data_IF_100580133221
#
_entry.id   IF_100580133221
#
_cell.length_a   1.000
_cell.length_b   1.000
_cell.length_c   1.000
_cell.angle_alpha   90.00
_cell.angle_beta   90.00
_cell.angle_gamma   90.00
#
_symmetry.space_group_name_H-M   'P 1'
#
loop_
_entity.id
_entity.type
_entity.pdbx_description
1 polymer ?
#
# COMPACT_ATOMS: atom_id res chain seq x y z
N UNK A 1 11.51 5.57 -31.26
CA UNK A 1 10.40 4.12 -30.19
C UNK A 1 8.80 3.94 -30.51
N UNK A 2 8.02 3.54 -30.94
CA UNK A 2 6.47 3.24 -31.17
C UNK A 2 6.47 2.51 -29.84
N UNK A 3 5.94 2.67 -29.20
CA UNK A 3 5.66 1.87 -27.69
C UNK A 3 4.12 1.39 -28.04
N UNK A 4 4.21 0.09 -27.83
CA UNK A 4 2.99 -0.75 -28.24
C UNK A 4 1.46 -0.55 -26.81
N UNK A 5 0.65 0.69 -27.41
CA UNK A 5 0.22 0.72 -26.08
C UNK A 5 -0.86 -0.34 -26.00
N UNK A 6 -0.78 -1.21 -24.82
CA UNK A 6 -1.83 -2.18 -24.47
C UNK A 6 -2.66 -1.81 -23.53
N UNK A 7 -4.22 -2.19 -23.87
CA UNK A 7 -5.22 -1.24 -22.95
C UNK A 7 -5.15 -2.44 -22.07
N UNK A 8 -6.05 -2.21 -20.87
CA UNK A 8 -6.36 -3.28 -20.23
C UNK A 8 -7.55 -2.86 -19.52
N UNK A 9 -8.62 -3.37 -18.80
CA UNK A 9 -9.73 -3.10 -18.14
C UNK A 9 -9.65 -3.79 -16.26
N UNK A 10 -9.22 -2.23 -15.45
CA UNK A 10 -8.71 -3.13 -14.23
C UNK A 10 -10.02 -1.83 -13.37
N UNK A 11 -9.86 -1.87 -12.38
CA UNK A 11 -9.75 -1.39 -11.32
C UNK A 11 -9.05 -0.86 -10.07
N UNK A 12 -8.87 0.46 -9.89
CA UNK A 12 -7.81 1.29 -8.76
C UNK A 12 -6.88 0.27 -8.15
N UNK A 13 -7.72 -0.68 -7.08
CA UNK A 13 -6.91 -1.66 -6.66
C UNK A 13 -5.94 -2.47 -7.61
N UNK A 14 -6.26 -3.08 -8.43
CA UNK A 14 -5.48 -3.92 -9.14
C UNK A 14 -4.41 -2.85 -10.07
N UNK A 15 -4.54 -1.90 -10.17
CA UNK A 15 -3.50 -0.87 -10.97
C UNK A 15 -2.45 -0.67 -10.11
N UNK A 16 -2.98 -0.06 -9.02
CA UNK A 16 -1.82 -0.29 -7.65
C UNK A 16 -0.96 -1.22 -7.20
N UNK A 17 -1.95 -2.87 -7.05
CA UNK A 17 -1.38 -3.64 -6.58
C UNK A 17 -0.35 -3.77 -7.30
N UNK A 18 -0.58 -3.75 -8.99
CA UNK A 18 0.59 -4.21 -10.38
C UNK A 18 2.11 -3.46 -10.12
N UNK A 19 2.08 -2.44 -9.76
CA UNK A 19 3.11 -1.49 -9.54
C UNK A 19 3.82 -1.61 -8.22
N UNK A 20 3.02 -1.95 -7.26
CA UNK A 20 3.57 -2.10 -5.82
C UNK A 20 4.09 -3.96 -6.01
N UNK A 21 3.65 -4.65 -6.25
CA UNK A 21 3.89 -6.04 -6.57
C UNK A 21 5.13 -5.78 -7.54
N UNK A 22 5.15 -5.01 -8.48
CA UNK A 22 6.29 -4.82 -9.42
C UNK A 22 7.52 -4.41 -8.74
N UNK A 23 7.13 -3.22 -8.20
CA UNK A 23 8.75 -2.25 -7.21
C UNK A 23 8.87 -2.74 -6.03
N UNK A 24 8.10 -3.70 -5.20
CA UNK A 24 8.73 -4.18 -3.94
C UNK A 24 9.38 -5.51 -3.74
N UNK A 25 9.90 -5.41 -2.89
CA UNK A 25 10.59 -6.69 -2.39
C UNK A 25 10.00 -7.19 -1.25
N UNK A 26 9.11 -6.42 -0.14
CA UNK A 26 8.79 -6.85 0.48
C UNK A 26 7.26 -6.31 0.71
N UNK A 27 6.27 -7.08 1.26
CA UNK A 27 4.69 -6.70 1.56
C UNK A 27 3.89 -6.97 2.75
N UNK A 28 4.29 -6.46 3.75
CA UNK A 28 3.52 -6.73 4.86
C UNK A 28 1.92 -6.09 4.75
N UNK A 29 1.25 -6.89 4.94
CA UNK A 29 -0.34 -6.97 5.22
C UNK A 29 -1.13 -7.18 6.20
N UNK A 30 -1.89 -6.64 6.43
CA UNK A 30 -3.30 -6.67 7.06
C UNK A 30 -4.79 -6.44 6.46
N UNK A 31 -5.22 -7.09 5.94
CA UNK A 31 -6.15 -6.68 4.77
C UNK A 31 -7.44 -6.34 5.60
N UNK A 32 -7.93 -4.43 5.05
CA UNK A 32 -9.15 -4.05 5.48
C UNK A 32 -9.64 -3.31 4.30
N UNK A 33 -11.14 -3.62 4.34
CA UNK A 33 -11.77 -2.74 3.46
C UNK A 33 -12.03 -1.17 3.28
N UNK A 34 -11.48 -0.57 1.90
CA UNK A 34 -11.79 -1.19 0.34
C UNK A 34 -10.71 -1.58 -0.07
N UNK A 35 -9.23 -1.79 0.88
CA UNK A 35 -7.67 -2.10 0.38
C UNK A 35 -7.63 -3.05 0.28
N UNK A 36 -8.39 -4.31 0.83
CA UNK A 36 -7.95 -5.93 0.54
C UNK A 36 -7.45 -6.18 -0.70
N UNK A 37 -8.13 -6.02 -1.61
CA UNK A 37 -8.20 -6.48 -2.85
C UNK A 37 -6.41 -6.10 -3.32
N UNK A 38 -6.04 -5.09 -3.05
CA UNK A 38 -4.37 -4.64 -3.34
C UNK A 38 -3.33 -6.24 -3.08
N UNK A 39 -3.60 -6.27 -1.61
CA UNK A 39 -3.17 -7.43 -0.54
C UNK A 39 -3.41 -8.72 -1.18
N UNK A 40 -4.41 -9.25 -1.70
CA UNK A 40 -5.02 -10.64 -2.16
C UNK A 40 -4.01 -10.90 -3.85
N UNK A 41 -4.33 -9.52 -4.48
CA UNK A 41 -3.63 -9.22 -5.88
C UNK A 41 -1.94 -9.70 -5.56
N UNK A 42 -1.42 -8.91 -4.44
CA UNK A 42 0.22 -9.15 -4.38
C UNK A 42 0.09 -10.77 -4.10
N UNK A 43 -0.50 -11.60 -3.16
CA UNK A 43 -0.41 -12.46 -2.50
C UNK A 43 -0.63 -13.78 -3.19
N UNK A 44 -1.46 -13.47 -3.76
CA UNK A 44 -1.60 -14.43 -5.15
C UNK A 44 -0.57 -14.45 -6.51
N UNK A 45 0.01 -13.11 -6.64
CA UNK A 45 0.96 -13.44 -7.93
C UNK A 45 1.60 -13.70 -6.79
N UNK A 46 2.59 -13.66 -5.55
CA UNK A 46 4.01 -14.24 -5.12
C UNK A 46 3.83 -15.61 -4.84
N UNK A 47 2.30 -16.19 -4.36
CA UNK A 47 2.13 -17.78 -4.53
C UNK A 47 2.33 -18.45 -6.08
N UNK A 48 2.04 -17.35 -7.19
CA UNK A 48 2.50 -17.85 -8.50
C UNK A 48 3.89 -17.83 -8.91
N UNK A 49 4.81 -17.72 -8.27
CA UNK A 49 5.84 -17.49 -8.39
C UNK A 49 6.17 -16.02 -9.16
N UNK A 50 5.21 -14.80 -9.55
CA UNK A 50 5.42 -13.80 -10.09
C UNK A 50 6.65 -12.62 -9.62
N UNK A 51 7.77 -12.56 -10.79
CA UNK A 51 8.93 -11.80 -10.14
C UNK A 51 8.29 -10.26 -10.22
N UNK A 52 9.07 -9.33 -9.30
CA UNK A 52 9.08 -7.95 -9.29
C UNK A 52 10.49 -7.78 -10.55
N UNK A 53 10.78 -6.36 -10.41
CA UNK A 53 11.39 -5.88 -11.99
C UNK A 53 13.23 -6.59 -11.51
N UNK A 54 13.40 -6.79 -9.93
CA UNK A 54 14.59 -6.74 -9.65
C UNK A 54 14.70 -8.98 -9.43
N UNK A 55 14.02 -9.40 -10.32
CA UNK A 55 13.88 -10.66 -10.91
C UNK A 55 13.60 -11.56 -9.45
N UNK A 56 13.39 -11.15 -8.61
CA UNK A 56 12.81 -11.93 -7.45
C UNK A 56 11.79 -12.21 -6.58
N UNK A 57 10.83 -12.53 -5.79
CA UNK A 57 9.42 -13.07 -5.63
C UNK A 57 9.23 -12.00 -4.61
N UNK A 58 8.52 -11.43 -4.64
CA UNK A 58 8.20 -10.23 -3.46
C UNK A 58 7.47 -11.24 -2.18
N UNK A 59 8.30 -11.28 -0.79
CA UNK A 59 7.92 -11.16 0.75
C UNK A 59 6.54 -10.90 0.74
N UNK A 60 5.68 -11.61 0.52
CA UNK A 60 4.36 -11.52 1.33
C UNK A 60 3.98 -11.75 2.85
N UNK A 61 3.60 -10.65 3.89
CA UNK A 61 3.79 -11.04 5.29
C UNK A 61 2.49 -10.75 5.79
N UNK A 62 1.38 -11.59 5.83
CA UNK A 62 0.05 -11.05 6.84
C UNK A 62 0.56 -10.83 8.44
N UNK A 63 0.38 -10.07 8.78
CA UNK A 63 0.17 -9.76 10.09
C UNK A 63 -1.05 -9.43 11.24
N UNK A 64 -0.64 -9.82 12.39
CA UNK A 64 -2.08 -9.65 13.33
C UNK A 64 -2.76 -8.31 13.09
N UNK A 65 -2.32 -6.84 12.93
CA UNK A 65 -2.61 -6.06 13.10
C UNK A 65 -2.31 -5.14 11.71
N UNK A 66 -3.15 -3.67 11.79
CA UNK A 66 -2.11 -2.34 11.00
C UNK A 66 -0.80 -2.11 11.20
N UNK A 67 -0.88 -1.75 12.88
CA UNK A 67 0.55 -1.48 13.73
C UNK A 67 1.33 -2.57 13.29
N UNK A 68 1.12 -4.02 13.20
CA UNK A 68 2.45 -5.19 13.42
C UNK A 68 2.30 -4.60 11.75
N UNK A 69 1.70 -4.73 10.89
CA UNK A 69 2.47 -4.64 9.46
C UNK A 69 3.36 -3.37 8.95
N UNK A 70 2.72 -1.82 9.73
CA UNK A 70 3.56 -0.97 9.65
C UNK A 70 5.13 -1.29 10.24
N UNK A 71 5.37 -2.00 11.31
CA UNK A 71 6.42 -2.52 12.06
C UNK A 71 7.12 -3.33 11.48
N UNK A 72 6.42 -4.43 10.83
CA UNK A 72 6.90 -5.27 10.04
C UNK A 72 8.39 -4.64 9.11
N UNK A 73 6.90 -3.74 8.02
CA UNK A 73 7.43 -3.02 6.88
C UNK A 73 8.83 -2.05 7.58
N UNK A 74 8.07 -1.37 8.40
CA UNK A 74 9.80 -0.57 8.77
C UNK A 74 10.92 -1.57 9.70
N UNK A 75 10.93 -2.75 9.84
CA UNK A 75 11.96 -3.39 9.96
C UNK A 75 12.39 -3.65 8.83
N UNK A 76 12.02 -4.12 8.18
CA UNK A 76 12.38 -4.56 5.95
C UNK A 76 13.40 -3.34 5.45
N UNK A 77 12.22 -1.78 5.69
CA UNK A 77 13.25 -1.05 4.57
C UNK A 77 14.35 -0.54 5.77
N UNK A 78 14.27 -0.71 6.84
CA UNK A 78 15.69 -0.30 7.52
C UNK A 78 17.26 -1.19 7.29
N UNK A 79 16.49 -2.15 6.30
CA UNK A 79 17.60 -3.10 6.16
C UNK A 79 17.83 -3.07 4.36
N UNK A 80 17.47 -2.07 3.83
CA UNK A 80 17.73 -1.51 2.18
C UNK A 80 16.89 -2.24 1.41
N UNK A 81 15.77 -3.08 1.76
CA UNK A 81 14.51 -3.44 0.99
C UNK A 81 13.67 -2.26 0.68
N UNK A 82 12.98 -2.73 -0.45
CA UNK A 82 11.75 -1.49 -0.80
C UNK A 82 10.58 -2.18 -0.70
N UNK A 83 9.87 -1.45 0.29
CA UNK A 83 8.70 -2.31 0.91
C UNK A 83 7.58 -1.51 1.13
N UNK A 84 6.28 -2.24 0.74
CA UNK A 84 5.07 -1.56 0.48
C UNK A 84 3.94 -2.37 1.82
N UNK A 85 2.75 -1.71 2.19
CA UNK A 85 1.85 -1.91 2.50
C UNK A 85 0.29 -1.35 1.60
N UNK A 86 -0.87 -2.12 2.16
CA UNK A 86 -2.04 -1.65 1.68
C UNK A 86 -2.74 -1.29 2.72
N UNK A 87 -4.06 -0.26 3.19
CA UNK A 87 -4.54 0.20 4.14
C UNK A 87 -5.94 0.81 3.90
N UNK A 88 -6.77 1.36 4.72
CA UNK A 88 -7.64 2.26 4.81
C UNK A 88 -7.89 2.93 6.10
N UNK A 89 -8.34 4.13 6.26
CA UNK A 89 -9.43 4.53 7.72
C UNK A 89 -8.37 4.20 8.58
N UNK A 90 -9.29 3.42 9.66
CA UNK A 90 -8.36 3.27 10.75
C UNK A 90 -7.08 2.36 11.13
N UNK A 91 -6.87 1.77 10.13
CA UNK A 91 -5.57 1.06 9.69
C UNK A 91 -4.89 1.83 9.31
N UNK A 92 -4.67 2.95 8.60
CA UNK A 92 -3.95 3.85 8.49
C UNK A 92 -3.74 4.59 10.28
N UNK A 93 -4.51 5.38 11.04
CA UNK A 93 -4.22 5.78 11.85
C UNK A 93 -3.58 4.56 12.79
N UNK A 94 -3.61 3.50 12.73
CA UNK A 94 -2.89 2.64 13.70
C UNK A 94 -1.70 2.50 13.39
N UNK A 95 -1.24 2.80 12.23
CA UNK A 95 -0.15 3.22 11.32
C UNK A 95 1.16 4.06 11.74
N UNK A 96 0.37 5.01 12.25
CA UNK A 96 1.01 6.89 12.41
C UNK A 96 2.36 6.78 13.01
N UNK A 97 2.08 5.61 14.45
CA UNK A 97 3.37 5.85 15.23
C UNK A 97 4.38 5.46 14.28
N UNK A 98 4.62 4.74 13.51
CA UNK A 98 5.54 4.20 12.60
C UNK A 98 5.78 4.78 11.48
N UNK A 99 4.93 5.19 10.79
CA UNK A 99 4.98 6.42 9.83
C UNK A 99 6.01 7.45 10.35
N UNK A 100 5.42 8.02 11.41
CA UNK A 100 6.39 9.47 11.86
C UNK A 100 8.12 8.69 11.89
N UNK A 101 8.73 7.58 12.37
CA UNK A 101 9.90 6.84 12.05
C UNK A 101 10.31 6.19 10.67
N UNK A 102 9.58 6.46 10.19
CA UNK A 102 10.07 5.55 8.84
C UNK A 102 10.43 7.04 8.07
N UNK A 103 9.50 8.37 7.99
CA UNK A 103 9.71 9.39 7.67
C UNK A 103 10.93 10.13 7.66
N UNK A 104 11.11 10.11 9.69
CA UNK A 104 11.79 10.69 10.28
C UNK A 104 13.68 9.85 9.59
N UNK A 105 12.66 8.80 9.11
CA UNK A 105 14.25 7.83 9.44
C UNK A 105 14.86 8.01 7.63
N UNK A 106 13.80 8.12 6.76
CA UNK A 106 13.85 8.61 5.44
C UNK A 106 14.40 7.04 4.36
N UNK A 107 13.69 6.24 5.53
CA UNK A 107 13.22 4.65 4.30
C UNK A 107 12.82 4.90 3.38
N UNK A 108 12.71 3.87 2.25
CA UNK A 108 12.14 3.85 0.96
C UNK A 108 10.60 2.95 1.21
N UNK A 109 9.60 3.62 1.55
CA UNK A 109 8.12 3.05 1.81
C UNK A 109 7.10 3.61 1.15
N UNK A 110 6.27 2.78 0.53
CA UNK A 110 5.32 3.34 -0.35
C UNK A 110 4.13 2.78 0.96
N UNK A 111 2.72 3.30 1.09
CA UNK A 111 1.53 2.88 1.57
C UNK A 111 0.66 3.47 0.48
N UNK A 112 0.15 2.69 0.59
CA UNK A 112 -1.02 2.46 -0.84
C UNK A 112 -2.51 2.62 0.44
N UNK A 113 -3.28 3.58 -0.01
CA UNK A 113 -4.45 4.12 0.95
C UNK A 113 -5.50 4.05 0.24
N UNK A 114 -6.82 3.43 0.04
CA UNK A 114 -7.82 3.36 -0.74
C UNK A 114 -8.48 4.11 0.37
N UNK A 115 -8.71 5.09 0.05
CA UNK A 115 -9.02 6.06 1.34
C UNK A 115 -10.69 5.96 1.72
N UNK A 116 -10.62 6.23 3.06
CA UNK A 116 -12.11 5.95 3.14
C UNK A 116 -12.41 6.84 4.56
N UNK A 117 -13.48 7.17 4.90
CA UNK A 117 -14.26 7.58 6.15
C UNK A 117 -13.79 7.23 7.47
N UNK A 118 -13.65 8.13 8.04
CA UNK A 118 -13.40 7.72 9.59
C UNK A 118 -14.96 7.88 10.34
N UNK A 119 -15.45 6.83 10.80
CA UNK A 119 -16.88 6.97 11.00
C UNK A 119 -16.65 6.73 12.27
N UNK A 120 -17.26 7.84 13.28
CA UNK A 120 -17.11 7.76 15.04
C UNK A 120 -18.39 6.85 15.68
N UNK A 121 -19.59 6.25 14.80
CA UNK A 121 -20.79 6.06 15.62
C UNK A 121 -21.50 4.86 14.45
N UNK A 122 -20.54 4.29 13.64
CA UNK A 122 -20.44 3.15 12.37
C UNK A 122 -19.71 2.73 11.57
N UNK A 123 -19.78 1.77 10.91
CA UNK A 123 -19.32 1.21 9.83
C UNK A 123 -19.35 2.15 8.58
N UNK A 124 -17.95 2.95 7.69
CA UNK A 124 -18.36 3.26 6.45
C UNK A 124 -17.74 2.95 6.08
N UNK A 125 -18.02 2.18 4.58
CA UNK A 125 -16.23 2.18 3.68
C UNK A 125 -16.75 3.04 2.16
N UNK A 126 -17.03 4.20 2.79
CA UNK A 126 -17.15 5.11 1.59
C UNK A 126 -16.03 5.73 1.60
N UNK A 127 -15.45 6.22 0.42
CA UNK A 127 -14.55 7.05 -0.04
C UNK A 127 -14.73 8.50 0.74
N UNK A 128 -13.49 8.81 1.40
CA UNK A 128 -13.38 9.94 2.17
C UNK A 128 -12.17 10.31 2.28
N UNK A 129 -11.89 11.70 2.91
CA UNK A 129 -10.09 12.07 2.89
C UNK A 129 -10.04 12.42 4.16
N UNK A 130 -10.63 11.68 4.95
CA UNK A 130 -10.09 12.11 6.74
C UNK A 130 -9.31 11.37 7.22
N UNK A 131 -9.16 10.08 6.67
CA UNK A 131 -8.17 9.04 7.18
C UNK A 131 -6.71 9.85 6.70
N UNK A 132 -6.78 10.37 5.34
CA UNK A 132 -5.34 10.63 4.93
C UNK A 132 -5.15 12.29 5.58
N UNK A 133 -5.96 12.63 6.13
CA UNK A 133 -5.88 14.22 6.11
C UNK A 133 -5.35 14.12 7.27
N UNK A 134 -5.87 13.07 8.86
CA UNK A 134 -5.23 12.91 9.94
C UNK A 134 -4.05 12.60 9.67
N UNK A 135 -3.60 11.90 8.43
CA UNK A 135 -2.24 11.40 8.93
C UNK A 135 -0.80 12.44 8.05
N UNK A 136 -1.49 13.50 7.64
CA UNK A 136 -0.41 15.05 6.55
C UNK A 136 0.38 15.18 7.86
N UNK A 137 0.52 15.13 9.21
CA UNK A 137 1.60 15.52 10.17
C UNK A 137 2.81 14.42 10.01
N UNK A 138 2.80 13.06 9.37
CA UNK A 138 3.76 12.51 10.00
C UNK A 138 4.96 12.49 9.06
N UNK A 139 5.17 13.14 8.13
CA UNK A 139 6.75 13.54 7.27
C UNK A 139 6.05 12.69 5.98
N UNK A 140 5.04 11.91 5.34
CA UNK A 140 4.70 11.12 4.46
C UNK A 140 4.82 12.14 3.23
N UNK A 141 5.02 12.27 1.83
CA UNK A 141 4.31 13.03 0.84
C UNK A 141 3.09 12.28 0.69
N UNK A 142 2.27 13.15 0.47
CA UNK A 142 1.00 12.84 -0.35
C UNK A 142 0.67 12.96 -1.50
N UNK A 143 0.45 11.36 -2.52
CA UNK A 143 -0.29 12.10 -4.01
C UNK A 143 -1.65 10.95 -3.96
N UNK A 144 -2.57 12.07 -4.31
CA UNK A 144 -3.80 11.47 -4.96
C UNK A 144 -4.05 11.11 -6.23
N UNK A 145 -4.92 10.17 -6.69
CA UNK A 145 -5.14 9.72 -7.81
C UNK A 145 -7.06 9.85 -8.20
N UNK A 146 -6.91 10.11 -9.32
CA UNK A 146 -8.41 10.96 -9.63
C UNK A 146 -8.77 9.38 -10.73
N UNK A 147 -7.93 8.88 -11.38
CA UNK A 147 -8.24 7.43 -12.34
C UNK A 147 -7.10 6.56 -12.03
N UNK A 148 -7.77 5.39 -12.79
CA UNK A 148 -7.26 4.09 -12.44
C UNK A 148 -5.63 4.34 -13.33
N UNK A 149 -5.52 5.13 -14.57
CA UNK A 149 -4.71 5.32 -15.07
C UNK A 149 -3.35 6.18 -13.92
N UNK A 150 -3.95 6.70 -13.46
CA UNK A 150 -3.12 7.74 -12.12
C UNK A 150 -2.48 7.38 -11.29
N UNK A 151 -3.28 6.19 -10.41
CA UNK A 151 -3.29 5.13 -9.77
C UNK A 151 -2.40 4.12 -9.91
N UNK A 152 -1.80 3.72 -11.20
CA UNK A 152 -0.88 3.04 -11.82
C UNK A 152 0.27 3.44 -12.18
N UNK A 153 0.43 5.21 -12.73
CA UNK A 153 1.62 5.63 -13.08
C UNK A 153 2.21 6.20 -11.20
#
# INVERSE_FOLDING_TARGET
MQFDQKWSTMDGNEAAARVAHALSEVVAIYPITPSSPMAEYCDAWSAAGKTNIWGSVPSVVEMQSEGGAAGTLHGAVTKGTLGTTFTASQGLLLMVPNMFKIAGELTPTVIHVAARAIATHALSIFGDHSDIMLCRGTGFAILGATSVQEAHD
#
